data_IF_611898152167
#
_entry.id   IF_611898152167
#
_cell.length_a   1.000
_cell.length_b   1.000
_cell.length_c   1.000
_cell.angle_alpha   90.00
_cell.angle_beta   90.00
_cell.angle_gamma   90.00
#
_symmetry.space_group_name_H-M   'P 1'
#
loop_
_entity.id
_entity.type
_entity.pdbx_description
1 polymer ?
#
# COMPACT_ATOMS: atom_id res chain seq x y z
N UNK A 1 34.25 44.40 8.26
CA UNK A 1 33.66 42.83 7.90
C UNK A 1 33.91 41.96 8.65
N UNK A 2 32.26 41.91 8.76
CA UNK A 2 31.71 40.64 9.77
C UNK A 2 30.25 40.42 9.37
N UNK A 3 30.18 39.58 8.31
CA UNK A 3 28.35 39.17 8.30
C UNK A 3 27.69 38.61 9.00
N UNK A 4 26.63 39.00 10.24
CA UNK A 4 25.93 38.30 10.83
C UNK A 4 24.98 37.16 10.17
N UNK A 5 24.46 36.25 10.20
CA UNK A 5 24.53 35.47 9.73
C UNK A 5 23.12 35.05 11.29
N UNK A 6 22.14 35.68 10.83
CA UNK A 6 21.52 35.45 12.01
C UNK A 6 20.71 34.22 12.18
N UNK A 7 20.71 33.51 13.33
CA UNK A 7 20.43 32.13 13.63
C UNK A 7 18.98 31.51 13.32
N UNK A 8 17.93 32.90 13.37
CA UNK A 8 16.76 32.63 12.89
C UNK A 8 16.51 31.73 11.34
N UNK A 9 17.36 32.09 10.42
CA UNK A 9 17.59 31.46 8.79
C UNK A 9 17.64 29.96 9.05
N UNK A 10 18.13 29.40 10.19
CA UNK A 10 18.61 27.99 10.45
C UNK A 10 17.23 26.94 10.59
N UNK A 11 16.53 27.70 11.66
CA UNK A 11 15.52 27.13 12.04
C UNK A 11 14.08 27.14 11.45
N UNK A 12 14.20 27.82 10.36
CA UNK A 12 12.81 28.13 9.53
C UNK A 12 13.01 27.26 8.49
N UNK A 13 14.82 26.75 7.94
CA UNK A 13 14.84 25.31 6.98
C UNK A 13 15.12 24.33 7.48
N UNK A 14 14.71 23.93 8.57
CA UNK A 14 14.55 22.34 9.51
C UNK A 14 13.14 22.25 9.40
N UNK A 15 12.05 23.02 9.63
CA UNK A 15 10.65 22.89 9.18
C UNK A 15 9.79 22.14 8.32
N UNK A 16 11.06 22.17 6.84
CA UNK A 16 10.57 21.67 5.65
C UNK A 16 11.05 20.39 5.48
N UNK A 17 11.13 19.87 6.34
CA UNK A 17 12.38 17.90 6.06
C UNK A 17 10.59 16.78 6.34
N UNK A 18 9.49 17.47 6.64
CA UNK A 18 8.08 16.56 6.42
C UNK A 18 7.45 16.46 5.62
N UNK A 19 7.83 17.09 4.32
CA UNK A 19 6.82 17.02 3.58
C UNK A 19 6.63 15.57 2.73
N UNK A 20 4.90 15.62 2.75
CA UNK A 20 5.18 14.01 2.31
C UNK A 20 4.43 14.29 1.08
N UNK A 21 4.72 12.76 0.39
CA UNK A 21 4.59 13.13 -1.41
C UNK A 21 3.60 11.90 -1.66
N UNK A 22 2.97 11.80 -2.45
CA UNK A 22 2.32 10.67 -3.54
C UNK A 22 2.30 10.45 -4.70
N UNK A 23 2.63 9.47 -5.47
CA UNK A 23 3.14 9.23 -6.65
C UNK A 23 2.38 7.97 -7.38
N UNK A 24 1.95 8.24 -8.14
CA UNK A 24 1.38 7.25 -8.94
C UNK A 24 1.44 6.71 -10.26
N UNK A 25 1.40 5.43 -10.23
CA UNK A 25 2.51 4.71 -11.90
C UNK A 25 1.30 4.11 -12.04
N UNK A 26 1.38 3.76 -14.08
CA UNK A 26 0.23 2.99 -14.46
C UNK A 26 1.28 1.91 -14.99
N UNK A 27 1.15 0.84 -15.70
CA UNK A 27 1.35 -0.36 -16.60
C UNK A 27 -0.09 -0.91 -17.71
N UNK A 28 0.03 -0.31 -18.78
CA UNK A 28 -1.11 -0.33 -19.34
C UNK A 28 -1.39 -1.84 -20.60
N UNK A 29 -2.46 -2.45 -20.60
CA UNK A 29 -2.67 -3.30 -21.01
C UNK A 29 -3.27 -2.68 -22.76
N UNK A 30 -4.28 -2.13 -22.65
CA UNK A 30 -4.79 -0.96 -23.77
C UNK A 30 -4.55 0.00 -23.78
N UNK A 31 -4.67 0.66 -24.81
CA UNK A 31 -4.79 2.56 -24.66
C UNK A 31 -5.59 3.09 -23.95
N UNK A 32 -5.60 3.75 -23.00
CA UNK A 32 -6.15 4.87 -22.23
C UNK A 32 -7.57 5.21 -22.96
N UNK A 33 -8.52 5.07 -22.07
CA UNK A 33 -10.19 5.13 -22.61
C UNK A 33 -10.08 6.59 -22.07
N UNK A 34 -11.12 6.96 -22.99
CA UNK A 34 -12.41 8.56 -22.47
C UNK A 34 -12.77 8.24 -20.62
N UNK A 35 -12.20 9.37 -20.46
CA UNK A 35 -13.17 9.41 -18.87
C UNK A 35 -14.54 9.22 -18.98
N UNK A 36 -14.87 8.83 -17.74
CA UNK A 36 -16.60 8.30 -17.72
C UNK A 36 -17.56 9.60 -17.70
N UNK A 37 -18.68 9.30 -18.20
CA UNK A 37 -18.55 11.01 -18.37
C UNK A 37 -19.44 11.15 -16.35
N UNK A 38 -19.46 10.20 -15.78
CA UNK A 38 -19.36 10.14 -14.55
C UNK A 38 -18.56 10.95 -13.72
N UNK A 39 -17.49 10.76 -14.26
CA UNK A 39 -16.06 11.46 -13.70
C UNK A 39 -15.60 10.73 -12.38
N UNK A 40 -16.27 9.81 -12.11
CA UNK A 40 -15.65 9.21 -10.83
C UNK A 40 -15.42 7.50 -11.00
N UNK A 41 -14.43 7.50 -10.69
CA UNK A 41 -13.65 5.77 -10.37
C UNK A 41 -13.92 5.46 -9.35
N UNK A 42 -14.59 4.13 -9.46
CA UNK A 42 -15.01 3.32 -8.07
C UNK A 42 -14.10 2.52 -7.85
N UNK A 43 -13.73 2.19 -6.36
CA UNK A 43 -12.57 1.46 -5.68
C UNK A 43 -13.40 -0.13 -5.23
N UNK A 44 -13.25 -1.04 -5.85
CA UNK A 44 -13.90 -2.22 -5.10
C UNK A 44 -12.19 -3.29 -4.51
N UNK A 45 -12.21 -3.21 -3.22
CA UNK A 45 -11.27 -4.14 -2.88
C UNK A 45 -11.19 -5.65 -3.44
N UNK A 46 -9.98 -6.13 -3.06
CA UNK A 46 -9.66 -7.58 -2.92
C UNK A 46 -11.09 -8.68 -2.45
N UNK A 47 -11.29 -9.43 -3.05
CA UNK A 47 -12.83 -10.28 -3.26
C UNK A 47 -13.70 -9.30 -2.81
N UNK A 48 -14.52 -8.38 -3.29
CA UNK A 48 -15.52 -7.41 -3.76
C UNK A 48 -15.84 -7.86 -5.41
N UNK A 49 -17.09 -8.03 -5.21
CA UNK A 49 -17.69 -7.93 -6.53
C UNK A 49 -18.39 -6.84 -6.90
N UNK A 50 -18.07 -6.38 -8.25
CA UNK A 50 -18.51 -5.41 -9.50
C UNK A 50 -19.82 -5.32 -9.65
N UNK A 51 -20.34 -6.78 -9.50
CA UNK A 51 -21.90 -6.78 -10.29
C UNK A 51 -21.81 -6.61 -11.08
N UNK A 52 -21.11 -6.60 -12.52
CA UNK A 52 -21.33 -6.60 -13.74
C UNK A 52 -19.59 -6.79 -14.47
N UNK A 53 -19.99 -7.15 -16.20
CA UNK A 53 -19.04 -7.40 -16.67
C UNK A 53 -17.83 -6.04 -16.49
N UNK A 54 -16.87 -6.34 -16.96
CA UNK A 54 -15.81 -5.39 -16.84
C UNK A 54 -14.27 -5.66 -17.40
N UNK A 55 -14.28 -4.75 -18.32
CA UNK A 55 -13.03 -5.25 -19.31
C UNK A 55 -11.69 -4.36 -18.94
N UNK A 56 -10.84 -5.52 -18.50
CA UNK A 56 -9.54 -5.04 -17.94
C UNK A 56 -8.46 -3.87 -19.13
N UNK A 57 -8.12 -2.73 -18.68
CA UNK A 57 -7.31 -1.91 -19.47
C UNK A 57 -5.39 -1.74 -18.89
N UNK A 58 -5.63 -2.16 -17.47
CA UNK A 58 -4.42 -1.95 -17.35
C UNK A 58 -4.50 -2.02 -15.81
N UNK A 59 -2.73 -1.94 -15.06
CA UNK A 59 -2.07 -2.15 -14.03
C UNK A 59 -2.07 -0.38 -13.25
N UNK A 60 -2.82 -0.14 -12.18
CA UNK A 60 -2.26 1.15 -11.50
C UNK A 60 -1.76 1.04 -10.27
N UNK A 61 -0.72 2.01 -9.79
CA UNK A 61 -0.40 2.07 -8.37
C UNK A 61 -0.02 3.11 -7.95
N UNK A 62 -0.17 3.15 -6.68
CA UNK A 62 0.15 4.65 -5.78
C UNK A 62 0.76 4.43 -4.79
N UNK A 63 1.99 5.34 -4.52
CA UNK A 63 3.27 5.41 -3.34
C UNK A 63 3.15 6.23 -2.29
N UNK A 64 2.68 6.76 -0.90
CA UNK A 64 2.67 7.84 -0.23
C UNK A 64 3.70 7.60 0.51
N UNK A 65 4.44 8.61 0.86
CA UNK A 65 5.35 8.86 1.70
C UNK A 65 4.97 10.35 2.73
N UNK A 66 5.67 9.71 3.91
CA UNK A 66 5.67 11.17 5.21
C UNK A 66 4.59 11.33 5.37
N UNK A 67 4.06 12.70 5.20
CA UNK A 67 2.91 13.01 6.14
C UNK A 67 1.22 12.37 5.11
N UNK A 68 1.61 12.15 3.62
CA UNK A 68 1.09 11.27 2.85
C UNK A 68 0.81 9.94 2.50
N UNK A 69 1.78 9.22 3.78
CA UNK A 69 1.57 8.05 4.28
C UNK A 69 0.78 7.40 4.82
N UNK A 70 -0.23 8.16 4.54
CA UNK A 70 -1.81 7.22 4.97
C UNK A 70 -3.08 6.40 3.86
N UNK A 71 -3.74 5.32 4.06
CA UNK A 71 -4.37 5.15 3.37
C UNK A 71 -5.66 5.77 2.47
N UNK A 72 -6.42 6.81 2.96
CA UNK A 72 -6.73 7.56 2.55
C UNK A 72 -6.30 8.52 1.10
N UNK A 73 -4.98 8.93 1.42
CA UNK A 73 -4.11 9.62 0.29
C UNK A 73 -3.32 8.70 -1.13
N UNK A 74 -3.25 8.05 -0.76
CA UNK A 74 -3.05 6.69 -1.73
C UNK A 74 -4.23 6.08 -2.55
N UNK A 75 -5.35 5.85 -2.10
CA UNK A 75 -6.46 5.76 -2.37
C UNK A 75 -6.93 6.56 -3.41
N UNK A 76 -7.11 7.93 -2.90
CA UNK A 76 -7.52 8.93 -3.62
C UNK A 76 -6.52 9.05 -5.07
N UNK A 77 -5.01 9.08 -4.34
CA UNK A 77 -4.21 9.16 -5.99
C UNK A 77 -4.32 8.49 -6.94
N UNK A 78 -4.17 6.55 -6.25
CA UNK A 78 -5.02 5.40 -7.17
C UNK A 78 -6.19 5.83 -8.12
N UNK A 79 -7.37 6.23 -7.53
CA UNK A 79 -8.46 7.15 -8.14
C UNK A 79 -8.41 8.12 -9.34
N UNK A 80 -7.61 9.17 -9.00
CA UNK A 80 -7.01 10.16 -10.35
C UNK A 80 -6.79 9.56 -10.79
N UNK A 81 -5.43 8.28 -10.85
CA UNK A 81 -4.55 8.03 -12.00
C UNK A 81 -5.71 7.52 -12.82
N UNK A 82 -6.62 6.14 -12.13
CA UNK A 82 -7.60 5.85 -12.28
C UNK A 82 -8.23 6.55 -13.75
N UNK A 83 -8.88 7.81 -13.14
CA UNK A 83 -9.59 8.83 -14.16
C UNK A 83 -9.30 9.36 -15.45
N UNK A 84 -7.55 9.51 -15.04
CA UNK A 84 -6.94 10.15 -15.90
C UNK A 84 -6.96 9.04 -16.94
N UNK A 85 -6.60 7.90 -16.86
CA UNK A 85 -6.60 6.58 -17.59
C UNK A 85 -8.21 6.10 -18.67
N UNK A 86 -9.04 6.89 -17.95
CA UNK A 86 -10.53 6.65 -18.24
C UNK A 86 -11.01 5.32 -17.97
N UNK A 87 -10.36 5.07 -16.73
CA UNK A 87 -11.03 3.26 -16.07
C UNK A 87 -12.62 4.27 -14.99
N UNK A 88 -13.50 3.39 -15.48
CA UNK A 88 -14.66 3.70 -14.38
C UNK A 88 -14.61 2.91 -13.34
N UNK A 89 -13.51 1.70 -13.27
CA UNK A 89 -13.43 1.16 -11.61
C UNK A 89 -11.73 0.97 -11.42
N UNK A 90 -11.60 0.43 -10.63
CA UNK A 90 -10.09 0.10 -10.28
C UNK A 90 -10.32 -1.53 -9.15
N UNK A 91 -10.52 -2.63 -9.49
CA UNK A 91 -10.53 -3.70 -8.85
C UNK A 91 -9.76 -4.45 -8.68
N UNK A 92 -10.02 -5.58 -7.31
CA UNK A 92 -8.45 -6.11 -6.58
C UNK A 92 -7.91 -5.43 -6.12
N UNK A 93 -8.33 -4.43 -5.48
CA UNK A 93 -7.74 -3.02 -4.90
C UNK A 93 -6.81 -3.13 -3.44
N UNK A 94 -5.74 -3.52 -3.33
CA UNK A 94 -4.88 -3.89 -1.57
C UNK A 94 -4.38 -2.43 -1.44
N UNK A 95 -4.19 -2.52 -0.19
CA UNK A 95 -3.88 -1.16 0.01
C UNK A 95 -3.23 -1.85 1.30
N UNK A 96 -1.93 -1.42 1.24
CA UNK A 96 -0.67 -2.03 2.42
C UNK A 96 -0.32 -0.88 2.96
N UNK A 97 -0.08 -0.48 4.60
CA UNK A 97 0.60 0.28 5.64
C UNK A 97 1.74 -0.21 5.90
N UNK A 98 2.76 0.45 5.69
CA UNK A 98 4.41 0.86 6.49
C UNK A 98 4.39 2.04 7.37
N UNK A 99 5.23 1.98 8.07
CA UNK A 99 5.17 3.17 8.80
C UNK A 99 5.71 4.49 8.45
N UNK A 100 6.42 4.58 7.64
CA UNK A 100 6.42 6.13 6.90
C UNK A 100 6.60 5.84 4.76
N UNK A 101 4.92 4.84 4.54
CA UNK A 101 4.97 4.72 3.47
C UNK A 101 3.63 3.91 3.18
N UNK A 102 2.96 4.02 2.30
CA UNK A 102 1.46 3.88 2.16
C UNK A 102 1.71 3.18 0.47
N UNK A 103 0.76 1.97 0.29
CA UNK A 103 1.15 1.66 -1.23
C UNK A 103 -0.21 1.25 -1.28
N UNK A 104 -0.74 1.55 -2.52
CA UNK A 104 -2.45 1.00 -3.06
C UNK A 104 -2.29 0.03 -4.58
N UNK A 105 -2.38 -0.44 -4.97
CA UNK A 105 -2.28 -1.40 -5.97
C UNK A 105 -3.73 -2.01 -6.63
N UNK A 106 -4.08 -2.03 -8.12
CA UNK A 106 -5.19 -2.73 -8.60
C UNK A 106 -5.64 -2.64 -10.04
N UNK A 107 -6.63 -3.14 -10.51
CA UNK A 107 -6.71 -3.61 -12.15
C UNK A 107 -7.60 -2.30 -12.17
N UNK A 108 -6.96 -1.48 -13.38
CA UNK A 108 -8.21 -0.13 -14.03
C UNK A 108 -8.97 -1.43 -14.57
N UNK A 109 -10.18 -0.92 -14.45
CA UNK A 109 -11.53 -1.36 -15.50
C UNK A 109 -12.25 -0.29 -16.12
N UNK A 110 -12.49 -1.08 -16.99
CA UNK A 110 -13.98 -0.12 -17.89
C UNK A 110 -15.21 -0.84 -17.89
N UNK A 111 -16.23 -0.54 -17.39
CA UNK A 111 -17.51 -1.49 -17.21
C UNK A 111 -18.39 -1.72 -18.66
N UNK A 112 -18.12 -2.76 -19.00
CA UNK A 112 -18.75 -3.66 -20.56
C UNK A 112 -20.45 -3.64 -20.43
N UNK A 113 -21.16 -3.88 -19.46
CA UNK A 113 -21.94 -3.82 -19.71
C UNK A 113 -23.28 -3.20 -18.03
N UNK A 114 -24.31 -3.61 -18.39
CA UNK A 114 -25.60 -3.26 -17.24
C UNK A 114 -25.11 -4.06 -15.92
N UNK A 115 -25.74 -3.24 -14.78
CA UNK A 115 -25.15 -4.12 -13.39
C UNK A 115 -26.08 -4.69 -13.30
N UNK A 116 -25.61 -5.94 -12.86
CA UNK A 116 -26.47 -6.79 -12.42
C UNK A 116 -27.65 -6.38 -11.21
N UNK A 117 -28.48 -7.03 -11.15
CA UNK A 117 -29.66 -6.25 -9.94
C UNK A 117 -28.77 -7.28 -8.70
N UNK A 118 -28.63 -6.07 -7.53
CA UNK A 118 -27.80 -6.91 -6.24
C UNK A 118 -28.81 -8.33 -5.91
N UNK A 119 -28.17 -9.25 -6.24
CA UNK A 119 -28.97 -10.21 -4.86
C UNK A 119 -28.77 -10.10 -4.05
N UNK A 120 -29.52 -9.91 -3.06
CA UNK A 120 -28.63 -10.45 -1.39
C UNK A 120 -28.55 -11.48 -1.33
N UNK A 121 -26.89 -11.51 -1.32
CA UNK A 121 -25.94 -12.33 -0.21
C UNK A 121 -25.58 -11.65 0.94
N UNK A 122 -26.46 -11.42 1.87
CA UNK A 122 -25.54 -10.94 2.69
C UNK A 122 -24.95 -12.12 3.50
N UNK A 123 -23.54 -12.33 3.00
CA UNK A 123 -22.62 -13.07 3.68
C UNK A 123 -21.78 -12.47 4.71
N UNK A 124 -22.51 -12.82 6.30
CA UNK A 124 -22.16 -12.23 7.21
C UNK A 124 -20.25 -12.37 7.26
N UNK A 125 -19.22 -11.65 7.29
CA UNK A 125 -17.26 -11.90 6.65
C UNK A 125 -17.19 -12.62 7.94
N UNK A 126 -16.86 -14.14 8.11
CA UNK A 126 -16.25 -14.64 8.93
C UNK A 126 -14.64 -14.68 9.35
N UNK A 127 -14.62 -13.28 10.01
CA UNK A 127 -13.57 -12.89 10.21
C UNK A 127 -12.60 -14.31 10.99
N UNK A 128 -12.02 -14.93 10.60
CA UNK A 128 -11.11 -15.84 11.12
C UNK A 128 -10.18 -14.35 12.23
N UNK A 129 -10.14 -14.95 13.96
CA UNK A 129 -9.39 -13.83 14.70
C UNK A 129 -8.06 -14.35 13.88
N UNK A 130 -6.91 -13.37 13.55
CA UNK A 130 -5.57 -13.79 13.37
C UNK A 130 -4.99 -14.25 14.61
N UNK A 131 -4.08 -15.58 14.52
CA UNK A 131 -3.87 -16.23 15.19
C UNK A 131 -2.60 -15.11 16.02
N UNK A 132 -2.34 -15.39 17.65
CA UNK A 132 -1.75 -14.71 18.35
C UNK A 132 -0.50 -14.37 17.72
N UNK A 133 0.32 -13.07 17.88
CA UNK A 133 1.28 -13.22 17.27
C UNK A 133 2.55 -13.96 17.86
N UNK A 134 3.40 -14.71 17.27
CA UNK A 134 3.96 -15.41 17.91
C UNK A 134 5.37 -14.97 18.59
N UNK A 135 5.21 -15.07 19.92
CA UNK A 135 6.63 -14.75 20.22
C UNK A 135 7.88 -14.92 19.80
N UNK A 136 8.82 -14.91 19.18
CA UNK A 136 10.05 -15.02 19.38
C UNK A 136 10.45 -15.80 20.61
N UNK A 137 10.93 -16.83 20.13
CA UNK A 137 11.90 -17.87 20.74
C UNK A 137 12.80 -16.74 22.11
N UNK A 138 13.15 -16.50 23.13
CA UNK A 138 14.07 -15.80 23.98
C UNK A 138 15.49 -16.42 23.27
N UNK A 139 16.52 -15.01 23.20
CA UNK A 139 17.47 -15.26 22.41
C UNK A 139 18.78 -15.94 23.22
N UNK A 140 19.15 -17.10 22.83
CA UNK A 140 19.76 -17.90 23.76
C UNK A 140 21.38 -16.84 24.15
N UNK A 141 21.13 -16.76 25.37
CA UNK A 141 21.46 -16.10 25.68
C UNK A 141 23.66 -15.86 25.69
N UNK A 142 24.39 -14.91 25.78
CA UNK A 142 26.17 -14.86 25.34
C UNK A 142 26.32 -16.50 25.86
N UNK A 143 26.66 -17.44 25.36
CA UNK A 143 27.24 -18.69 25.30
C UNK A 143 28.61 -18.37 26.41
N UNK A 144 29.07 -18.69 27.76
CA UNK A 144 30.22 -18.66 28.66
C UNK A 144 31.32 -18.94 27.79
N UNK A 145 32.20 -18.28 27.32
CA UNK A 145 33.08 -18.34 26.52
C UNK A 145 34.23 -19.14 28.05
N UNK A 146 34.41 -20.42 27.75
CA UNK A 146 35.45 -21.18 28.94
C UNK A 146 34.88 -22.30 29.03
N UNK A 147 34.19 -23.32 28.26
CA UNK A 147 34.30 -25.02 28.04
C UNK A 147 35.39 -25.70 27.09
N UNK A 148 36.33 -24.85 27.65
CA UNK A 148 37.16 -25.82 26.36
C UNK A 148 36.85 -27.85 27.28
N UNK A 149 36.60 -28.23 25.81
CA UNK A 149 36.63 -29.83 26.15
C UNK A 149 37.62 -30.97 26.67
N UNK A 150 37.29 -30.76 27.77
CA UNK A 150 37.94 -32.09 28.53
C UNK A 150 38.76 -33.35 27.67
N UNK A 151 39.98 -33.68 27.64
CA UNK A 151 40.52 -34.43 26.64
C UNK A 151 39.91 -35.95 27.54
N UNK A 152 39.45 -36.86 26.21
CA UNK A 152 38.72 -38.09 26.78
C UNK A 152 40.38 -38.97 27.12
N UNK A 153 40.09 -39.64 28.17
CA UNK A 153 40.83 -40.56 28.69
C UNK A 153 41.28 -41.44 27.55
N UNK A 154 42.47 -42.23 28.22
CA UNK A 154 42.72 -42.92 26.42
C UNK A 154 41.96 -44.45 26.73
N UNK A 155 42.06 -45.13 25.97
CA UNK A 155 41.68 -46.39 25.45
C UNK A 155 42.57 -47.54 25.97
N UNK A 156 42.19 -48.16 27.34
CA UNK A 156 42.70 -49.08 27.66
C UNK A 156 41.31 -50.11 27.25
#
# INVERSE_FOLDING_TARGET
MTSLLRPASVVALLLLSGCGSVEAHSAMLKRPQSPSAEGRVELYLEGQDVGRPVEELGLVQAFGAGSMANPEDVAQALADRGAELGCDAITKTTIDLGYSRAHAAGVCVKFAGPRAPAAAAYVKPSIKASPPPVRPPPDPGPRPRGLEPLPSSPKM
#
